data_IF_048825904541
#
_entry.id   IF_048825904541
#
_cell.length_a   1.000
_cell.length_b   1.000
_cell.length_c   1.000
_cell.angle_alpha   90.00
_cell.angle_beta   90.00
_cell.angle_gamma   90.00
#
_symmetry.space_group_name_H-M   'P 1'
#
loop_
_entity.id
_entity.type
_entity.pdbx_description
1 polymer ?
#
# COMPACT_ATOMS: atom_id res chain seq x y z
N UNK A 1 -35.78 35.62 35.93
CA UNK A 1 -35.34 34.72 35.60
C UNK A 1 -34.70 34.91 34.26
N UNK A 2 -33.36 35.10 34.20
CA UNK A 2 -32.86 35.99 32.71
C UNK A 2 -31.67 34.52 32.29
N UNK A 3 -32.01 34.58 30.64
CA UNK A 3 -31.54 33.66 30.12
C UNK A 3 -29.75 33.43 29.85
N UNK A 4 -29.32 32.51 29.95
CA UNK A 4 -28.24 32.22 30.08
C UNK A 4 -28.10 32.40 28.44
N UNK A 5 -26.86 32.90 28.18
CA UNK A 5 -26.06 33.17 26.74
C UNK A 5 -24.66 32.02 26.71
N UNK A 6 -24.47 30.92 26.43
CA UNK A 6 -23.10 31.33 26.72
C UNK A 6 -22.50 29.64 26.37
N UNK A 7 -21.77 29.07 25.12
CA UNK A 7 -20.72 28.68 24.48
C UNK A 7 -21.32 26.71 24.00
N UNK A 8 -22.33 27.07 23.12
CA UNK A 8 -22.10 26.08 22.06
C UNK A 8 -20.70 26.24 21.31
N UNK A 9 -19.58 25.92 21.21
CA UNK A 9 -18.39 25.82 20.71
C UNK A 9 -18.76 23.94 20.32
N UNK A 10 -19.32 24.07 19.20
CA UNK A 10 -19.27 23.00 18.15
C UNK A 10 -17.54 22.28 18.29
N UNK A 11 -17.38 21.27 18.19
CA UNK A 11 -16.24 20.85 17.84
C UNK A 11 -16.33 20.70 16.58
N UNK A 12 -14.89 21.40 15.71
CA UNK A 12 -14.76 21.64 14.31
C UNK A 12 -14.35 20.06 13.74
N UNK A 13 -15.40 19.28 13.32
CA UNK A 13 -14.78 18.29 13.17
C UNK A 13 -14.18 18.59 11.89
N UNK A 14 -12.63 18.57 11.77
CA UNK A 14 -11.85 19.04 10.97
C UNK A 14 -11.62 17.38 10.24
N UNK A 15 -12.15 17.79 9.09
CA UNK A 15 -11.28 16.79 8.14
C UNK A 15 -10.29 15.59 8.50
N UNK A 16 -10.13 14.91 9.22
CA UNK A 16 -9.25 13.47 8.63
C UNK A 16 -9.76 12.32 9.14
N UNK A 17 -10.65 12.16 7.89
CA UNK A 17 -10.85 10.79 7.47
C UNK A 17 -9.82 11.15 5.81
N UNK A 18 -8.30 10.55 6.22
CA UNK A 18 -7.56 9.92 5.64
C UNK A 18 -8.60 9.23 4.74
N UNK A 19 -9.27 9.58 3.24
CA UNK A 19 -9.75 8.25 2.98
C UNK A 19 -9.20 7.08 3.15
N UNK A 20 -9.81 5.96 3.69
CA UNK A 20 -8.50 4.55 3.03
C UNK A 20 -8.80 4.11 1.88
N UNK A 21 -7.60 4.31 0.73
CA UNK A 21 -8.18 3.88 -0.41
C UNK A 21 -8.49 2.77 -0.30
N UNK A 22 -9.54 2.54 -1.48
CA UNK A 22 -10.34 1.57 -1.32
C UNK A 22 -9.42 0.55 -1.97
N UNK A 23 -9.26 -0.81 -1.35
CA UNK A 23 -8.89 -2.16 -1.69
C UNK A 23 -9.88 -2.87 -2.40
N UNK A 24 -9.94 -2.49 -4.08
CA UNK A 24 -11.23 -3.07 -5.31
C UNK A 24 -10.11 -4.59 -5.43
N UNK A 25 -10.50 -5.76 -5.26
CA UNK A 25 -10.21 -6.63 -5.59
C UNK A 25 -10.85 -7.20 -6.84
N UNK A 26 -9.71 -7.55 -7.89
CA UNK A 26 -9.99 -8.13 -9.51
C UNK A 26 -9.44 -9.51 -9.56
N UNK A 27 -10.17 -10.63 -9.70
CA UNK A 27 -9.74 -11.75 -9.87
C UNK A 27 -9.04 -11.74 -11.41
N UNK A 28 -8.22 -12.35 -11.48
CA UNK A 28 -7.24 -12.79 -13.15
C UNK A 28 -7.20 -14.50 -12.90
N UNK A 29 -7.34 -14.95 -14.34
CA UNK A 29 -6.69 -15.93 -14.90
C UNK A 29 -5.50 -16.50 -13.83
N UNK A 30 -5.37 -17.74 -13.40
CA UNK A 30 -4.38 -18.21 -12.59
C UNK A 30 -2.98 -18.06 -13.78
N UNK A 31 -1.89 -17.62 -14.14
CA UNK A 31 -0.27 -17.74 -14.59
C UNK A 31 0.48 -18.49 -13.85
N UNK A 32 0.68 -19.70 -14.47
CA UNK A 32 2.14 -20.36 -13.84
C UNK A 32 3.35 -19.89 -14.19
N UNK A 33 3.50 -18.84 -15.38
CA UNK A 33 4.51 -17.66 -15.87
C UNK A 33 4.15 -16.49 -15.52
N UNK A 34 4.39 -16.13 -13.98
CA UNK A 34 4.62 -14.70 -13.54
C UNK A 34 5.06 -13.39 -14.63
N UNK A 35 6.20 -14.25 -16.28
CA UNK A 35 6.10 -12.77 -16.86
C UNK A 35 4.81 -12.04 -17.81
N UNK A 36 4.12 -13.48 -18.21
CA UNK A 36 2.45 -13.04 -18.95
C UNK A 36 2.02 -11.82 -18.10
N UNK A 37 2.25 -11.70 -16.89
CA UNK A 37 1.65 -10.38 -16.26
C UNK A 37 2.46 -9.36 -15.99
N UNK A 38 3.68 -9.49 -15.46
CA UNK A 38 4.58 -8.21 -15.51
C UNK A 38 5.02 -8.20 -16.34
N UNK A 39 4.82 -8.13 -17.79
CA UNK A 39 5.16 -7.39 -18.89
C UNK A 39 4.46 -6.22 -18.96
N UNK A 40 3.41 -6.27 -18.67
CA UNK A 40 2.19 -5.38 -18.68
C UNK A 40 2.48 -3.88 -17.83
N UNK A 41 3.21 -4.36 -16.86
CA UNK A 41 3.89 -2.99 -15.97
C UNK A 41 5.08 -2.74 -15.66
N UNK A 42 5.96 -3.48 -16.18
CA UNK A 42 7.25 -3.82 -16.42
C UNK A 42 7.94 -1.98 -16.54
N UNK A 43 7.70 -1.40 -17.50
CA UNK A 43 8.15 -0.07 -17.97
C UNK A 43 7.11 1.16 -16.92
N UNK A 44 6.39 0.52 -15.89
CA UNK A 44 5.88 1.33 -14.78
C UNK A 44 6.92 1.71 -13.55
N UNK A 45 7.03 3.05 -13.10
CA UNK A 45 7.62 3.66 -11.91
C UNK A 45 7.55 2.23 -10.84
N UNK A 46 8.83 1.89 -10.37
CA UNK A 46 9.20 1.54 -9.24
C UNK A 46 8.57 0.02 -9.39
N UNK A 47 8.56 -1.00 -10.88
CA UNK A 47 7.46 -1.89 -10.90
C UNK A 47 8.69 -2.62 -10.71
N UNK A 48 8.26 -3.74 -9.49
CA UNK A 48 8.71 -4.87 -9.07
C UNK A 48 8.14 -6.29 -8.89
N UNK A 49 9.10 -7.45 -9.07
CA UNK A 49 8.75 -8.86 -9.60
C UNK A 49 9.31 -9.84 -8.62
N UNK A 50 8.67 -10.08 -7.45
CA UNK A 50 8.77 -11.40 -6.79
C UNK A 50 8.96 -12.59 -7.27
N UNK A 51 9.65 -13.42 -7.89
CA UNK A 51 9.74 -14.58 -8.41
C UNK A 51 9.59 -15.42 -7.13
N UNK A 52 8.29 -16.62 -6.94
CA UNK A 52 9.18 -18.01 -6.27
C UNK A 52 9.96 -19.37 -6.82
N UNK A 53 10.12 -18.71 -8.38
CA UNK A 53 11.08 -19.62 -9.30
C UNK A 53 10.60 -21.21 -8.62
N UNK A 54 9.49 -21.51 -8.98
CA UNK A 54 8.59 -22.71 -8.31
C UNK A 54 7.04 -22.43 -8.81
N UNK A 55 7.38 -22.75 -10.04
CA UNK A 55 5.55 -22.64 -10.99
C UNK A 55 5.29 -24.76 -10.75
N UNK A 56 5.87 -25.23 -10.01
CA UNK A 56 4.90 -26.53 -9.80
C UNK A 56 4.97 -26.87 -8.11
N UNK A 57 5.24 -26.34 -6.77
CA UNK A 57 5.42 -26.06 -6.12
C UNK A 57 3.71 -26.20 -5.49
N UNK A 58 3.68 -26.59 -4.25
CA UNK A 58 2.43 -26.76 -3.72
C UNK A 58 2.46 -25.64 -2.68
N UNK A 59 3.67 -25.15 -1.94
CA UNK A 59 3.70 -24.51 -1.69
C UNK A 59 4.78 -23.15 -2.02
N UNK A 60 4.71 -21.88 -1.61
CA UNK A 60 5.30 -21.05 -2.00
C UNK A 60 5.51 -21.01 -3.09
N UNK A 61 4.87 -21.28 -4.09
CA UNK A 61 4.15 -21.03 -5.16
C UNK A 61 3.68 -19.36 -6.07
N UNK A 62 3.55 -18.78 -5.18
CA UNK A 62 3.06 -17.19 -5.21
C UNK A 62 4.08 -16.40 -5.71
N UNK A 63 3.82 -15.46 -7.15
CA UNK A 63 4.69 -14.64 -7.25
C UNK A 63 4.32 -13.27 -7.26
N UNK A 64 4.83 -12.53 -6.55
CA UNK A 64 4.32 -10.74 -6.46
C UNK A 64 4.68 -9.91 -7.02
N UNK A 65 3.91 -9.12 -7.46
CA UNK A 65 3.90 -8.27 -8.49
C UNK A 65 3.61 -6.64 -8.19
N UNK A 66 4.16 -5.88 -8.10
CA UNK A 66 3.68 -4.21 -7.66
C UNK A 66 4.30 -2.87 -8.61
N UNK A 67 4.09 -1.95 -8.32
CA UNK A 67 4.15 -1.26 -9.36
C UNK A 67 3.20 0.60 -9.03
N UNK A 68 3.89 1.67 -9.02
CA UNK A 68 3.32 2.87 -8.81
C UNK A 68 3.04 2.93 -7.69
N UNK A 69 4.15 3.38 -6.75
CA UNK A 69 4.27 3.04 -5.43
C UNK A 69 3.72 4.96 -4.49
N UNK A 70 2.82 4.29 -4.11
CA UNK A 70 2.26 5.67 -2.86
C UNK A 70 3.66 6.65 -2.22
N UNK A 71 4.51 5.60 -1.83
CA UNK A 71 5.33 6.59 -0.95
C UNK A 71 6.94 5.44 -1.42
N UNK A 72 8.15 6.20 -1.30
CA UNK A 72 9.61 5.78 -1.01
C UNK A 72 9.95 5.90 -0.45
N UNK A 73 10.37 4.69 0.41
CA UNK A 73 11.32 5.03 1.74
C UNK A 73 12.70 4.34 1.18
N UNK A 74 13.44 5.43 1.94
CA UNK A 74 15.00 5.39 1.85
C UNK A 74 15.85 5.71 2.85
N UNK A 75 16.48 4.83 3.48
CA UNK A 75 17.48 4.63 4.76
C UNK A 75 18.26 6.06 4.74
N UNK A 76 18.60 6.71 5.71
CA UNK A 76 19.64 7.47 6.19
C UNK A 76 20.25 6.81 6.45
N UNK A 77 21.72 7.96 6.27
CA UNK A 77 23.27 7.53 6.49
C UNK A 77 23.27 6.37 8.46
N UNK A 78 22.54 7.38 8.99
CA UNK A 78 22.86 7.16 10.48
C UNK A 78 21.77 6.25 11.05
N UNK A 79 20.25 6.10 9.96
CA UNK A 79 19.32 5.49 11.02
C UNK A 79 19.58 4.00 10.68
N UNK A 80 19.36 3.70 12.32
CA UNK A 80 19.35 2.19 12.17
C UNK A 80 17.44 1.52 11.90
N UNK A 81 17.42 0.40 11.79
CA UNK A 81 16.53 -0.26 11.38
C UNK A 81 15.61 -0.11 12.11
N UNK A 82 15.28 0.12 13.67
CA UNK A 82 13.84 0.09 13.80
C UNK A 82 13.33 1.02 14.02
N UNK A 83 14.15 2.20 13.89
CA UNK A 83 13.67 3.58 13.60
C UNK A 83 12.94 3.64 12.01
N UNK A 84 13.60 2.91 11.09
CA UNK A 84 13.40 2.81 9.62
C UNK A 84 11.67 2.65 9.66
N UNK A 85 11.46 1.41 10.66
CA UNK A 85 10.50 0.95 10.36
C UNK A 85 9.37 0.89 11.08
N UNK A 86 9.49 2.18 11.72
CA UNK A 86 8.58 2.87 12.21
C UNK A 86 7.45 4.22 11.54
N UNK A 87 8.38 4.54 10.36
CA UNK A 87 7.55 5.40 9.50
C UNK A 87 6.67 4.84 8.75
#
# INVERSE_FOLDING_TARGET
MPHRQGYNRQPRFQDRYSTMPICSIHPLPYSADPIAFFARIREAPRAVLLDSGRPTAERGRYDLLSAWPLQELTVADDENGATYLQR
#
